data_IF_651072641667
#
_entry.id   IF_651072641667
#
_cell.length_a   1.000
_cell.length_b   1.000
_cell.length_c   1.000
_cell.angle_alpha   90.00
_cell.angle_beta   90.00
_cell.angle_gamma   90.00
#
_symmetry.space_group_name_H-M   'P 1'
#
loop_
_entity.id
_entity.type
_entity.pdbx_description
1 polymer ?
#
# COMPACT_ATOMS: atom_id res chain seq x y z
N UNK A 1 0.61 15.64 -15.53
CA UNK A 1 0.77 14.11 -14.84
C UNK A 1 0.73 14.04 -13.40
N UNK A 2 1.50 15.48 -12.73
CA UNK A 2 1.39 15.21 -11.22
C UNK A 2 -0.04 15.47 -10.28
N UNK A 3 -1.21 15.29 -10.87
CA UNK A 3 -2.46 15.20 -10.22
C UNK A 3 -2.77 13.64 -10.28
N UNK A 4 -2.51 12.51 -11.24
CA UNK A 4 -2.76 11.14 -11.36
C UNK A 4 -2.09 10.71 -10.49
N UNK A 5 -0.48 11.11 -10.31
CA UNK A 5 0.44 10.44 -9.51
C UNK A 5 0.42 10.75 -7.95
N UNK A 6 0.03 11.95 -7.46
CA UNK A 6 -0.49 12.62 -5.99
C UNK A 6 -1.62 11.65 -5.59
N UNK A 7 -2.91 11.92 -6.05
CA UNK A 7 -3.73 11.48 -6.11
C UNK A 7 -3.86 9.78 -5.63
N UNK A 8 -3.06 9.32 -6.90
CA UNK A 8 -3.00 7.86 -6.70
C UNK A 8 -2.67 7.22 -5.20
N UNK A 9 -1.46 8.03 -5.03
CA UNK A 9 -0.62 7.85 -4.10
C UNK A 9 -1.70 7.71 -2.79
N UNK A 10 -2.53 8.84 -2.38
CA UNK A 10 -3.13 9.33 -0.99
C UNK A 10 -4.29 8.65 -0.89
N UNK A 11 -4.97 8.07 -2.30
CA UNK A 11 -5.69 6.86 -2.57
C UNK A 11 -5.47 5.48 -1.89
N UNK A 12 -4.26 5.20 -1.87
CA UNK A 12 -3.78 3.95 -1.96
C UNK A 12 -3.39 4.06 -0.26
N UNK A 13 -2.85 5.31 0.23
CA UNK A 13 -2.78 5.45 1.88
C UNK A 13 -3.96 5.37 2.41
N UNK A 14 -5.07 6.06 2.17
CA UNK A 14 -6.27 5.72 2.37
C UNK A 14 -6.63 4.29 2.58
N UNK A 15 -7.09 3.48 1.35
CA UNK A 15 -7.28 2.33 1.36
C UNK A 15 -6.45 1.25 2.07
N UNK A 16 -5.14 1.50 1.93
CA UNK A 16 -4.17 0.76 3.00
C UNK A 16 -4.41 0.67 4.77
N UNK A 17 -4.46 2.08 5.04
CA UNK A 17 -4.85 2.51 6.34
C UNK A 17 -6.26 1.87 7.04
N UNK A 18 -7.22 1.88 5.60
CA UNK A 18 -8.80 1.44 6.43
C UNK A 18 -8.70 0.09 6.22
N UNK A 19 -7.73 -0.76 5.71
CA UNK A 19 -6.74 -2.15 5.82
C UNK A 19 -6.38 -2.55 7.41
N UNK A 20 -5.74 -1.41 7.70
CA UNK A 20 -4.46 -1.72 9.03
C UNK A 20 -6.06 -1.27 9.89
N UNK A 21 -6.55 -0.14 10.24
CA UNK A 21 -7.63 -0.18 11.16
C UNK A 21 -8.66 -1.32 11.32
N UNK A 22 -8.85 -1.62 10.36
CA UNK A 22 -10.06 -3.29 10.38
C UNK A 22 -11.57 -2.34 10.70
N UNK A 23 -10.99 -1.33 9.74
CA UNK A 23 -12.63 -0.06 10.45
C UNK A 23 -13.82 -0.65 8.92
N UNK A 24 -13.41 -1.17 8.43
CA UNK A 24 -14.49 -1.51 7.34
C UNK A 24 -14.03 -2.87 7.04
N UNK A 25 -13.98 -3.62 8.10
CA UNK A 25 -14.00 -5.72 7.19
C UNK A 25 -14.85 -6.31 6.34
N UNK A 26 -15.62 -5.89 6.53
CA UNK A 26 -16.82 -6.73 5.48
C UNK A 26 -16.46 -5.84 4.03
N UNK A 27 -15.54 -4.83 3.40
CA UNK A 27 -14.98 -4.70 2.43
C UNK A 27 -13.72 -4.70 1.95
N UNK A 28 -13.43 -5.69 3.02
CA UNK A 28 -11.56 -5.63 2.82
C UNK A 28 -11.42 -6.13 1.41
N UNK A 29 -12.13 -7.11 0.64
CA UNK A 29 -11.92 -7.87 -0.96
C UNK A 29 -11.98 -6.81 -1.72
N UNK A 30 -13.38 -5.97 -1.88
CA UNK A 30 -13.14 -4.65 -2.42
C UNK A 30 -11.48 -3.68 -2.45
N UNK A 31 -11.72 -3.38 -1.20
CA UNK A 31 -10.48 -2.80 -0.75
C UNK A 31 -9.14 -3.45 -1.34
N UNK A 32 -9.03 -4.30 -1.29
CA UNK A 32 -8.08 -5.25 -1.24
C UNK A 32 -7.75 -5.58 -3.20
N UNK A 33 -9.10 -5.39 -4.07
CA UNK A 33 -9.18 -5.45 -5.76
C UNK A 33 -8.44 -4.27 -6.03
N UNK A 34 -8.97 -2.69 -5.18
CA UNK A 34 -8.91 -1.77 -5.54
C UNK A 34 -7.54 -1.18 -5.82
N UNK A 35 -6.38 -1.53 -4.48
CA UNK A 35 -5.28 -1.23 -4.19
C UNK A 35 -4.68 -1.76 -5.18
N UNK A 36 -4.96 -3.26 -5.40
CA UNK A 36 -4.53 -3.83 -6.75
C UNK A 36 -4.27 -3.21 -7.91
N UNK A 37 -5.86 -2.70 -8.47
CA UNK A 37 -5.86 -1.88 -9.62
C UNK A 37 -4.82 -0.98 -9.53
N UNK A 38 -5.09 -0.21 -8.48
CA UNK A 38 -3.86 0.83 -8.81
C UNK A 38 -2.82 0.72 -8.61
N UNK A 39 -2.42 -0.30 -8.08
CA UNK A 39 -0.53 -0.91 -7.86
C UNK A 39 -0.61 -1.17 -9.61
N UNK A 40 -1.05 -1.76 -10.23
CA UNK A 40 -1.39 -2.51 -11.33
C UNK A 40 -0.93 -1.08 -12.60
N UNK A 41 -1.26 0.35 -12.00
CA UNK A 41 -0.89 0.84 -13.24
C UNK A 41 0.65 1.04 -13.12
N UNK A 42 1.58 0.94 -12.09
CA UNK A 42 2.68 0.81 -12.76
C UNK A 42 3.36 0.12 -10.89
N UNK A 43 3.46 -0.88 -11.07
CA UNK A 43 3.67 -1.58 -9.81
C UNK A 43 5.41 -1.66 -9.46
N UNK A 44 6.07 -1.55 -10.55
CA UNK A 44 7.58 -0.86 -10.50
C UNK A 44 7.64 -0.01 -9.41
N UNK A 45 6.80 0.97 -9.41
CA UNK A 45 6.99 2.61 -8.57
C UNK A 45 6.17 2.35 -7.22
N UNK A 46 5.02 1.36 -7.66
CA UNK A 46 4.84 0.64 -6.21
C UNK A 46 5.47 0.27 -5.25
N UNK A 47 6.35 -0.69 -5.55
CA UNK A 47 6.76 -1.66 -4.76
C UNK A 47 8.47 -1.09 -4.01
N UNK A 48 8.93 -0.63 -5.56
CA UNK A 48 10.02 0.19 -5.26
C UNK A 48 9.89 1.47 -4.42
N UNK A 49 8.64 2.39 -4.77
CA UNK A 49 9.06 4.03 -3.91
C UNK A 49 7.87 4.38 -3.10
N UNK A 50 6.62 3.72 -3.14
CA UNK A 50 5.29 3.90 -2.98
C UNK A 50 5.41 3.26 -1.55
N UNK A 51 5.29 1.71 -1.27
CA UNK A 51 5.34 0.76 -0.52
C UNK A 51 6.25 1.08 0.72
N UNK A 52 7.37 0.89 0.48
CA UNK A 52 8.64 1.01 1.10
C UNK A 52 8.26 3.05 1.82
N UNK A 53 7.99 3.87 1.35
CA UNK A 53 7.41 5.38 2.02
C UNK A 53 6.64 4.91 3.16
N UNK A 54 5.12 4.53 2.18
CA UNK A 54 4.24 4.13 3.20
C UNK A 54 4.40 3.24 4.36
N UNK A 55 5.40 2.50 4.56
CA UNK A 55 5.42 1.50 5.72
C UNK A 55 6.32 2.14 6.39
N UNK A 56 7.39 2.54 6.11
CA UNK A 56 7.94 4.19 7.25
C UNK A 56 7.46 4.80 7.93
N UNK A 57 6.00 5.87 7.41
CA UNK A 57 5.07 6.21 8.09
C UNK A 57 4.11 6.05 8.73
N UNK A 58 3.89 4.46 8.74
CA UNK A 58 3.27 3.97 9.26
C UNK A 58 3.39 3.44 10.83
N UNK A 59 2.51 3.76 11.43
CA UNK A 59 2.93 3.90 13.19
C UNK A 59 2.31 2.85 13.73
N UNK A 60 2.90 2.22 14.80
CA UNK A 60 2.92 0.81 15.43
C UNK A 60 3.33 -0.45 14.80
N UNK A 61 4.30 0.02 13.38
CA UNK A 61 5.05 -1.07 12.96
C UNK A 61 6.31 -1.01 13.77
N UNK A 62 7.10 -1.57 14.48
CA UNK A 62 8.40 -2.19 14.73
C UNK A 62 9.27 -2.35 13.32
N UNK A 63 10.51 -2.11 13.73
CA UNK A 63 11.56 -2.73 12.97
C UNK A 63 11.70 -3.46 12.01
N UNK A 64 11.40 -4.59 12.31
CA UNK A 64 11.14 -5.87 12.21
C UNK A 64 10.25 -6.26 11.69
N UNK A 65 8.93 -5.96 12.03
CA UNK A 65 7.69 -6.04 11.29
C UNK A 65 7.61 -5.29 9.85
N UNK A 66 8.63 -4.04 9.70
CA UNK A 66 8.74 -3.30 8.59
C UNK A 66 9.75 -4.09 8.02
N UNK A 67 10.49 -5.24 7.95
CA UNK A 67 11.96 -5.49 7.82
C UNK A 67 11.14 -6.89 6.99
N UNK A 68 10.18 -7.14 7.91
CA UNK A 68 9.47 -8.70 7.29
C UNK A 68 8.84 -8.19 5.98
N UNK A 69 7.61 -7.15 6.41
CA UNK A 69 6.85 -6.70 5.10
C UNK A 69 7.86 -6.67 3.67
N UNK A 70 9.02 -5.41 4.03
CA UNK A 70 9.44 -5.20 3.19
C UNK A 70 10.29 -6.33 2.69
N UNK A 71 10.28 -7.82 2.76
CA UNK A 71 11.29 -8.58 2.57
C UNK A 71 9.98 -9.66 1.54
N UNK A 72 8.74 -9.66 1.98
CA UNK A 72 7.78 -10.64 1.78
C UNK A 72 7.46 -10.09 0.87
N UNK A 73 7.35 -8.53 0.26
CA UNK A 73 6.20 -7.86 -0.87
C UNK A 73 7.03 -8.00 -2.18
N UNK A 74 8.05 -8.87 -2.48
CA UNK A 74 8.39 -9.16 -3.69
C UNK A 74 7.30 -9.55 -4.83
N UNK A 75 7.57 -8.74 -5.80
CA UNK A 75 6.50 -9.02 -6.84
C UNK A 75 6.81 -10.78 -7.29
N UNK A 76 5.99 -11.47 -7.39
CA UNK A 76 6.42 -12.97 -7.66
C UNK A 76 6.50 -12.80 -9.50
N UNK A 77 7.74 -12.91 -9.34
CA UNK A 77 8.48 -12.76 -10.47
C UNK A 77 7.90 -13.73 -11.57
#
# INVERSE_FOLDING_TARGET
EMFRVQFLALLLTVLLTTLINKSHALLSDEIATAIYNMAAVNFDTFFNSFLPQFLSQTSGLDDNQRDILKKNIKPDT
#
